data_IF_409675563701
#
_entry.id   IF_409675563701
#
_cell.length_a   1.000
_cell.length_b   1.000
_cell.length_c   1.000
_cell.angle_alpha   90.00
_cell.angle_beta   90.00
_cell.angle_gamma   90.00
#
_symmetry.space_group_name_H-M   'P 1'
#
loop_
_entity.id
_entity.type
_entity.pdbx_description
1 polymer ?
#
# COMPACT_ATOMS: atom_id res chain seq x y z
N UNK A 1 -8.32 -5.77 -25.51
CA UNK A 1 -6.69 -5.71 -25.25
C UNK A 1 -6.67 -5.45 -23.45
N UNK A 2 -7.07 -4.15 -23.27
CA UNK A 2 -6.55 -3.69 -22.32
C UNK A 2 -7.65 -3.92 -21.43
N UNK A 3 -9.00 -4.88 -21.67
CA UNK A 3 -10.07 -5.45 -20.11
C UNK A 3 -9.27 -6.27 -19.87
N UNK A 4 -8.43 -7.50 -21.08
CA UNK A 4 -8.21 -8.72 -20.99
C UNK A 4 -6.70 -8.51 -20.08
N UNK A 5 -5.85 -7.68 -19.97
CA UNK A 5 -4.91 -7.44 -19.36
C UNK A 5 -5.52 -7.14 -17.78
N UNK A 6 -6.03 -6.12 -18.12
CA UNK A 6 -6.34 -5.49 -16.43
C UNK A 6 -7.38 -6.77 -15.45
N UNK A 7 -7.81 -7.32 -16.28
CA UNK A 7 -8.62 -8.71 -15.97
C UNK A 7 -7.38 -9.33 -15.15
N UNK A 8 -6.44 -10.00 -16.53
CA UNK A 8 -5.32 -10.80 -15.92
C UNK A 8 -4.36 -10.94 -14.87
N UNK A 9 -4.28 -9.17 -14.26
CA UNK A 9 -3.76 -8.67 -13.49
C UNK A 9 -4.85 -8.84 -11.69
N UNK A 10 -5.70 -8.15 -12.20
CA UNK A 10 -6.97 -8.49 -10.97
C UNK A 10 -7.22 -9.98 -10.71
N UNK A 11 -6.58 -11.25 -11.68
CA UNK A 11 -6.84 -12.58 -11.62
C UNK A 11 -5.58 -13.14 -10.99
N UNK A 12 -4.68 -12.19 -11.45
CA UNK A 12 -3.11 -12.83 -10.75
C UNK A 12 -3.12 -12.39 -9.22
N UNK A 13 -3.70 -11.17 -8.64
CA UNK A 13 -3.73 -10.76 -7.35
C UNK A 13 -4.61 -11.40 -6.42
N UNK A 14 -5.69 -11.66 -7.16
CA UNK A 14 -7.05 -12.66 -7.05
C UNK A 14 -6.84 -13.73 -6.41
N UNK A 15 -6.03 -14.67 -7.77
CA UNK A 15 -5.78 -15.48 -7.38
C UNK A 15 -4.54 -15.96 -6.18
N UNK A 16 -3.41 -14.78 -5.79
CA UNK A 16 -2.63 -15.13 -4.98
C UNK A 16 -3.76 -15.08 -3.78
N UNK A 17 -4.62 -13.92 -3.21
CA UNK A 17 -5.40 -13.65 -2.49
C UNK A 17 -6.53 -15.17 -2.25
N UNK A 18 -7.03 -15.62 -3.44
CA UNK A 18 -7.76 -16.58 -3.60
C UNK A 18 -7.54 -18.27 -3.51
N UNK A 19 -5.93 -18.20 -3.29
CA UNK A 19 -5.10 -19.35 -2.87
C UNK A 19 -5.11 -19.26 -0.93
N UNK A 20 -5.62 -18.20 -0.64
CA UNK A 20 -6.08 -18.13 1.01
C UNK A 20 -7.38 -18.77 1.26
N UNK A 21 -8.59 -18.49 0.59
CA UNK A 21 -9.21 -18.68 1.43
C UNK A 21 -10.55 -19.27 0.12
N UNK A 22 -10.90 -21.04 -0.23
CA UNK A 22 -11.65 -21.55 -1.01
C UNK A 22 -13.35 -21.21 0.21
N UNK A 23 -14.27 -20.96 -0.58
CA UNK A 23 -15.55 -21.17 0.21
C UNK A 23 -16.41 -22.61 -0.27
N UNK A 24 -17.03 -22.55 0.85
CA UNK A 24 -17.96 -23.89 1.40
C UNK A 24 -18.70 -24.84 0.32
N UNK A 25 -17.65 -25.83 -0.43
CA UNK A 25 -18.40 -27.12 -0.32
C UNK A 25 -17.39 -27.84 -0.76
N UNK A 26 -17.33 -28.78 0.31
CA UNK A 26 -16.44 -30.08 -0.23
C UNK A 26 -15.05 -29.89 0.03
N UNK A 27 -14.49 -28.67 -0.40
CA UNK A 27 -12.85 -28.48 -0.37
C UNK A 27 -12.10 -28.41 0.68
N UNK A 28 -12.55 -28.13 1.62
CA UNK A 28 -11.64 -27.20 2.81
C UNK A 28 -10.46 -28.46 3.53
N UNK A 29 -10.48 -29.77 3.23
CA UNK A 29 -9.56 -31.06 3.82
C UNK A 29 -8.34 -30.76 2.79
N UNK A 30 -8.18 -30.18 1.84
CA UNK A 30 -6.95 -29.88 0.97
C UNK A 30 -6.72 -28.59 0.52
N UNK A 31 -7.33 -27.84 1.05
CA UNK A 31 -6.48 -26.07 0.67
C UNK A 31 -5.89 -25.36 2.08
N UNK A 32 -6.76 -26.42 3.35
CA UNK A 32 -6.02 -26.08 4.43
C UNK A 32 -4.68 -26.54 4.54
N UNK A 33 -4.85 -28.23 3.97
CA UNK A 33 -3.72 -29.20 3.56
C UNK A 33 -2.45 -28.26 2.78
N UNK A 34 -2.75 -27.69 1.64
CA UNK A 34 -1.51 -27.00 0.70
C UNK A 34 -0.99 -26.01 1.52
N UNK A 35 -1.67 -24.92 2.36
CA UNK A 35 -0.95 -23.70 3.25
C UNK A 35 -0.48 -24.36 4.14
N UNK A 36 -0.72 -25.28 5.26
CA UNK A 36 -0.34 -26.07 6.19
C UNK A 36 1.41 -26.55 5.71
N UNK A 37 1.53 -27.46 4.64
CA UNK A 37 2.64 -28.08 3.81
C UNK A 37 3.23 -26.57 3.01
N UNK A 38 2.87 -25.59 2.50
CA UNK A 38 3.69 -24.56 2.45
C UNK A 38 4.09 -23.77 3.60
N UNK A 39 3.47 -23.68 5.03
CA UNK A 39 3.57 -23.22 5.97
C UNK A 39 4.77 -24.01 6.38
N UNK A 40 5.01 -24.98 6.54
CA UNK A 40 5.96 -25.99 7.17
C UNK A 40 7.50 -25.90 6.12
N UNK A 41 7.07 -25.92 4.56
CA UNK A 41 8.24 -25.83 3.69
C UNK A 41 8.81 -24.28 4.22
N UNK A 42 8.64 -23.38 4.40
CA UNK A 42 9.15 -22.32 3.80
C UNK A 42 9.59 -22.18 5.52
N UNK A 43 8.85 -22.64 6.41
CA UNK A 43 9.51 -22.86 8.15
C UNK A 43 11.22 -23.41 8.10
N UNK A 44 11.01 -24.79 7.23
CA UNK A 44 11.98 -25.66 7.29
C UNK A 44 13.44 -25.49 6.18
N UNK A 45 13.08 -24.69 5.21
CA UNK A 45 13.93 -24.26 4.74
C UNK A 45 14.51 -23.02 4.46
N UNK A 46 13.45 -21.83 4.54
CA UNK A 46 14.15 -20.49 4.72
C UNK A 46 13.99 -20.09 5.89
N UNK A 47 13.64 -20.31 7.09
CA UNK A 47 13.42 -19.83 8.33
C UNK A 47 13.87 -20.12 9.07
N UNK A 48 15.04 -21.21 9.07
CA UNK A 48 15.55 -22.19 10.03
C UNK A 48 16.89 -21.63 11.34
N UNK A 49 16.95 -20.59 11.07
CA UNK A 49 17.77 -19.25 12.33
C UNK A 49 16.82 -19.34 13.24
N UNK A 50 17.84 -18.41 14.32
CA UNK A 50 17.00 -17.25 15.10
C UNK A 50 15.89 -16.54 14.82
N UNK A 51 14.87 -16.31 15.85
CA UNK A 51 13.83 -15.29 16.11
C UNK A 51 14.35 -13.76 14.57
N UNK A 52 15.81 -13.39 15.30
CA UNK A 52 15.99 -12.40 14.63
C UNK A 52 16.35 -11.93 13.34
N UNK A 53 17.35 -13.46 12.85
CA UNK A 53 17.71 -13.51 11.44
C UNK A 53 16.46 -14.22 10.49
N UNK A 54 15.34 -14.68 11.19
CA UNK A 54 14.26 -14.67 10.37
C UNK A 54 13.45 -13.53 9.96
N UNK A 55 13.54 -13.03 11.23
CA UNK A 55 12.62 -11.73 11.17
C UNK A 55 13.05 -10.54 10.06
N UNK A 56 14.44 -10.65 9.68
CA UNK A 56 15.68 -9.84 9.12
C UNK A 56 14.86 -10.70 7.55
N UNK A 57 15.65 -11.81 7.93
CA UNK A 57 15.05 -12.68 6.44
C UNK A 57 13.73 -12.25 5.82
N UNK A 58 12.68 -12.76 6.14
CA UNK A 58 11.10 -12.21 6.15
C UNK A 58 11.21 -10.81 5.88
N UNK A 59 12.01 -9.39 6.14
CA UNK A 59 11.54 -8.36 6.21
C UNK A 59 12.51 -7.97 4.19
N UNK A 60 13.21 -8.76 4.71
CA UNK A 60 14.01 -8.75 2.63
C UNK A 60 12.85 -9.32 1.70
N UNK A 61 12.46 -10.32 1.86
CA UNK A 61 11.44 -11.34 1.31
C UNK A 61 9.61 -10.29 0.92
N UNK A 62 9.57 -9.87 2.04
CA UNK A 62 8.45 -8.91 1.89
C UNK A 62 8.51 -7.62 0.95
N UNK A 63 10.19 -7.04 0.87
CA UNK A 63 10.41 -5.71 -0.08
C UNK A 63 11.19 -6.80 -1.62
N UNK A 64 11.60 -7.48 -1.39
CA UNK A 64 12.12 -7.72 -3.07
C UNK A 64 11.15 -8.58 -3.87
N UNK A 65 10.05 -9.11 -2.94
CA UNK A 65 9.00 -9.94 -4.08
C UNK A 65 8.06 -9.26 -4.58
N UNK A 66 7.36 -8.07 -4.07
CA UNK A 66 6.40 -7.51 -4.76
C UNK A 66 6.83 -6.17 -5.35
N UNK A 67 8.45 -5.76 -5.51
CA UNK A 67 8.97 -4.94 -6.34
C UNK A 67 9.37 -5.59 -7.53
N UNK A 68 10.03 -7.39 -7.41
CA UNK A 68 9.99 -8.10 -8.43
C UNK A 68 9.04 -8.13 -9.56
N UNK A 69 7.93 -8.16 -9.01
CA UNK A 69 6.50 -8.22 -9.37
C UNK A 69 5.69 -7.12 -10.31
N UNK A 70 6.15 -5.84 -9.52
CA UNK A 70 5.73 -4.14 -9.98
C UNK A 70 6.84 -4.44 -11.76
N UNK A 71 8.34 -4.65 -11.29
CA UNK A 71 8.69 -4.66 -12.83
C UNK A 71 8.69 -5.20 -14.16
N UNK A 72 7.84 -6.46 -13.55
CA UNK A 72 7.36 -7.81 -14.07
C UNK A 72 5.90 -7.44 -14.76
N UNK A 73 5.43 -6.06 -14.54
CA UNK A 73 4.11 -5.71 -14.93
C UNK A 73 4.15 -4.64 -15.93
N UNK A 74 3.89 -5.12 -17.36
CA UNK A 74 4.01 -4.03 -18.45
C UNK A 74 2.83 -3.16 -18.61
N UNK A 75 1.91 -3.10 -17.81
CA UNK A 75 0.34 -2.43 -17.59
C UNK A 75 0.67 -1.25 -16.81
N UNK A 76 1.38 -1.52 -15.92
CA UNK A 76 1.99 -0.44 -15.45
C UNK A 76 2.55 1.09 -15.84
N UNK A 77 3.42 0.51 -17.06
CA UNK A 77 3.91 1.22 -17.95
C UNK A 77 3.15 1.84 -19.22
N UNK A 78 1.95 1.33 -18.96
CA UNK A 78 0.87 1.55 -20.13
C UNK A 78 0.63 3.03 -20.69
N UNK A 79 -0.72 3.46 -21.15
CA UNK A 79 -1.20 4.26 -21.27
C UNK A 79 -2.41 4.92 -20.00
N UNK A 80 -2.62 6.11 -20.56
CA UNK A 80 -3.44 7.07 -18.91
C UNK A 80 -4.29 6.23 -19.02
N UNK A 81 -5.26 5.83 -19.53
CA UNK A 81 -6.75 5.09 -19.24
C UNK A 81 -6.32 4.03 -18.14
N UNK A 82 -4.75 3.00 -18.34
CA UNK A 82 -4.83 2.04 -17.55
C UNK A 82 -4.47 1.94 -16.31
N UNK A 83 -3.63 3.67 -15.75
CA UNK A 83 -3.11 4.32 -14.71
C UNK A 83 -4.01 4.53 -13.93
N UNK A 84 -5.51 5.16 -14.71
CA UNK A 84 -6.50 5.56 -13.92
C UNK A 84 -7.10 4.32 -13.26
N UNK A 85 -7.47 3.24 -14.01
CA UNK A 85 -7.95 2.38 -13.26
C UNK A 85 -7.05 1.47 -12.53
N UNK A 86 -5.70 1.77 -12.49
CA UNK A 86 -4.82 1.11 -11.44
C UNK A 86 -5.10 1.99 -10.13
N UNK A 87 -5.13 3.76 -10.16
CA UNK A 87 -5.30 4.49 -8.98
C UNK A 87 -6.65 4.14 -8.52
N UNK A 88 -8.11 3.74 -9.42
CA UNK A 88 -8.92 3.13 -8.55
C UNK A 88 -9.33 1.81 -7.65
N UNK A 89 -8.70 0.90 -8.38
CA UNK A 89 -7.97 0.07 -7.73
C UNK A 89 -7.87 0.11 -6.38
N UNK A 90 -6.12 1.21 -6.33
CA UNK A 90 -5.52 1.80 -5.67
C UNK A 90 -6.21 1.83 -4.50
N UNK A 91 -7.19 3.21 -4.38
CA UNK A 91 -7.99 3.21 -3.65
C UNK A 91 -8.91 2.58 -3.17
N UNK A 92 -9.38 1.70 -3.46
CA UNK A 92 -10.13 0.41 -3.24
C UNK A 92 -9.53 -0.19 -2.00
N UNK A 93 -8.31 -0.64 -2.47
CA UNK A 93 -6.99 -1.25 -1.58
C UNK A 93 -6.78 -0.71 -0.43
N UNK A 94 -6.52 0.46 -0.07
CA UNK A 94 -5.99 1.67 0.67
C UNK A 94 -7.05 1.26 1.70
N UNK A 95 -8.08 1.72 1.02
CA UNK A 95 -9.73 1.92 1.96
C UNK A 95 -9.81 0.65 2.48
N UNK A 96 -9.51 -0.20 1.85
CA UNK A 96 -9.93 -2.24 2.66
C UNK A 96 -8.71 -2.46 3.77
N UNK A 97 -7.89 -1.73 3.36
CA UNK A 97 -6.92 -1.35 4.61
C UNK A 97 -7.11 -1.28 6.01
N UNK A 98 -7.14 -0.05 5.73
CA UNK A 98 -7.83 1.07 6.58
C UNK A 98 -9.09 0.58 7.51
N UNK A 99 -9.96 0.36 6.57
CA UNK A 99 -11.36 -0.27 7.36
C UNK A 99 -11.68 -1.57 7.78
N UNK A 100 -10.71 -2.50 7.20
CA UNK A 100 -10.86 -3.77 7.44
C UNK A 100 -9.76 -4.43 8.51
N UNK A 101 -8.64 -4.28 8.76
CA UNK A 101 -7.35 -4.40 9.02
C UNK A 101 -6.98 -3.58 10.19
N UNK A 102 -6.77 -2.07 9.57
CA UNK A 102 -6.11 -1.43 10.82
C UNK A 102 -7.02 -1.31 11.81
N UNK A 103 -8.23 -0.25 11.43
CA UNK A 103 -9.10 -0.28 12.39
C UNK A 103 -9.71 -1.49 13.63
N UNK A 104 -10.22 -2.69 12.75
CA UNK A 104 -10.36 -3.32 13.27
C UNK A 104 -9.10 -4.04 15.01
N UNK A 105 -7.79 -3.78 14.16
CA UNK A 105 -6.58 -4.24 15.14
C UNK A 105 -6.32 -3.13 16.00
N UNK A 106 -6.37 -2.20 15.42
CA UNK A 106 -6.07 -1.16 16.60
C UNK A 106 -6.85 -1.03 17.90
N UNK A 107 -6.31 -0.53 18.52
CA UNK A 107 -6.73 -0.61 20.82
C UNK A 107 -8.37 1.10 20.31
N UNK A 108 -8.98 0.11 20.53
CA UNK A 108 -10.39 1.07 20.81
C UNK A 108 -10.09 2.47 21.34
N UNK A 109 -9.28 2.67 22.33
CA UNK A 109 -9.23 3.35 23.41
C UNK A 109 -7.98 4.48 22.35
N UNK A 110 -7.49 4.28 21.48
CA UNK A 110 -6.40 5.01 21.00
C UNK A 110 -7.01 5.29 19.66
N UNK A 111 -7.65 4.43 18.74
CA UNK A 111 -7.82 4.51 17.74
C UNK A 111 -8.42 5.70 17.51
N UNK A 112 -9.45 6.46 17.75
CA UNK A 112 -9.99 7.91 17.67
C UNK A 112 -8.99 8.99 17.80
N UNK A 113 -7.83 8.93 18.23
CA UNK A 113 -6.74 9.68 18.53
C UNK A 113 -5.69 9.71 17.71
N UNK A 114 -5.64 8.25 17.62
CA UNK A 114 -4.67 7.75 16.29
C UNK A 114 -5.47 8.46 14.93
N UNK A 115 -6.13 8.25 14.36
CA UNK A 115 -6.65 8.26 12.86
C UNK A 115 -6.44 10.07 12.86
N UNK A 116 -7.29 10.55 14.02
CA UNK A 116 -7.43 12.19 14.16
C UNK A 116 -5.29 13.11 13.59
N UNK A 117 -4.84 12.63 14.98
CA UNK A 117 -3.75 12.94 15.20
C UNK A 117 -2.56 12.72 13.36
N UNK A 118 -3.26 11.39 12.93
CA UNK A 118 -2.29 11.05 11.64
C UNK A 118 -2.82 11.90 10.82
N UNK A 119 -4.19 11.91 10.59
CA UNK A 119 -5.06 12.93 9.48
C UNK A 119 -4.32 14.54 9.70
N UNK A 120 -4.48 14.86 10.85
CA UNK A 120 -4.06 16.45 11.38
C UNK A 120 -2.28 16.44 10.60
N UNK A 121 -1.54 15.88 11.07
CA UNK A 121 0.07 16.15 11.03
C UNK A 121 0.30 15.81 9.34
N UNK A 122 -0.95 14.88 8.24
CA UNK A 122 -0.51 14.87 6.90
C UNK A 122 -0.71 16.17 6.56
N UNK A 123 -2.47 16.66 7.18
CA UNK A 123 -3.11 18.09 6.59
C UNK A 123 -1.50 18.69 6.82
N UNK A 124 -1.17 19.15 7.91
CA UNK A 124 -0.21 20.07 8.17
C UNK A 124 0.84 20.26 7.37
N UNK A 125 1.82 18.92 7.05
CA UNK A 125 2.66 18.40 6.13
C UNK A 125 2.16 18.98 4.80
N UNK A 126 1.67 18.42 4.08
CA UNK A 126 0.77 19.14 2.69
C UNK A 126 0.69 20.62 2.53
N UNK A 127 0.22 20.95 3.79
CA UNK A 127 0.11 22.55 4.14
C UNK A 127 1.41 23.72 3.93
N UNK A 128 2.23 23.15 4.93
CA UNK A 128 3.47 23.68 5.54
C UNK A 128 4.63 23.47 3.56
N UNK A 129 4.52 22.07 2.68
CA UNK A 129 4.39 21.88 1.61
C UNK A 129 4.19 22.93 0.38
N UNK A 130 3.12 23.55 0.69
CA UNK A 130 2.62 24.26 -0.64
C UNK A 130 2.94 25.89 -0.12
N UNK A 131 3.06 25.90 1.14
CA UNK A 131 3.38 27.40 1.39
C UNK A 131 4.71 27.84 1.33
N UNK A 132 5.68 26.99 1.28
CA UNK A 132 7.14 26.94 1.46
C UNK A 132 7.52 26.45 -0.37
N UNK A 133 6.68 25.75 -1.28
CA UNK A 133 6.73 25.98 -2.85
C UNK A 133 6.05 27.61 -2.87
N UNK A 134 5.08 27.93 -2.39
CA UNK A 134 4.64 29.38 -2.88
C UNK A 134 5.84 30.66 -2.96
N UNK A 135 6.83 30.56 -1.97
CA UNK A 135 7.52 31.61 -1.56
C UNK A 135 8.84 31.35 -2.38
N UNK A 136 9.09 30.71 -3.68
CA UNK A 136 10.31 30.60 -4.37
C UNK A 136 9.79 31.26 -5.85
N UNK A 137 8.69 31.71 -5.83
CA UNK A 137 8.11 32.28 -7.07
C UNK A 137 7.61 34.31 -6.89
N UNK A 138 8.25 34.92 -5.89
CA UNK A 138 7.73 36.36 -5.66
C UNK A 138 8.94 36.89 -6.61
N UNK A 139 8.60 36.88 -7.73
CA UNK A 139 9.26 38.10 -9.23
C UNK A 139 9.25 37.76 -10.20
N UNK A 140 8.15 37.94 -11.08
CA UNK A 140 8.51 38.40 -12.17
C UNK A 140 6.80 38.07 -12.68
N UNK A 141 6.45 39.46 -13.34
CA UNK A 141 5.23 39.61 -13.55
C UNK A 141 5.19 39.24 -15.24
N UNK A 142 4.40 38.77 -15.24
CA UNK A 142 3.44 38.13 -17.04
C UNK A 142 2.23 37.34 -17.08
N UNK A 143 1.54 38.25 -17.65
CA UNK A 143 0.17 37.87 -17.47
C UNK A 143 0.09 36.99 -18.86
N UNK A 144 0.45 35.70 -18.49
CA UNK A 144 -0.44 34.13 -18.94
C UNK A 144 -1.40 33.35 -18.62
N UNK A 145 -2.67 33.60 -18.87
CA UNK A 145 -3.37 32.64 -18.59
C UNK A 145 -3.20 31.07 -18.58
N UNK A 146 -2.48 30.50 -18.03
CA UNK A 146 -2.08 29.06 -17.70
C UNK A 146 -3.25 27.77 -16.99
N UNK A 147 -4.22 27.29 -18.21
CA UNK A 147 -5.16 26.67 -17.01
C UNK A 147 -3.97 25.21 -16.17
N UNK A 148 -4.36 25.84 -15.05
CA UNK A 148 -3.59 24.81 -13.95
C UNK A 148 -4.18 23.60 -14.39
N UNK A 149 -3.91 22.86 -14.89
CA UNK A 149 -3.73 21.32 -15.21
C UNK A 149 -3.06 20.73 -13.85
N UNK A 150 -4.25 20.30 -13.14
CA UNK A 150 -4.17 18.87 -11.88
C UNK A 150 -3.32 18.38 -12.08
N UNK A 151 -1.97 18.49 -12.03
CA UNK A 151 -1.12 17.53 -11.86
C UNK A 151 -1.18 17.81 -10.17
N UNK A 152 -0.91 15.94 -9.43
CA UNK A 152 -0.45 16.05 -8.62
C UNK A 152 0.50 16.70 -8.26
N UNK A 153 0.24 17.55 -6.76
CA UNK A 153 1.47 18.27 -6.37
C UNK A 153 2.70 17.76 -5.62
N UNK A 154 3.83 18.22 -6.14
CA UNK A 154 4.91 17.86 -5.58
C UNK A 154 4.60 16.98 -4.22
N UNK A 155 3.94 17.69 -3.29
CA UNK A 155 3.76 17.44 -2.20
C UNK A 155 2.77 16.20 -1.66
N UNK A 156 1.70 15.36 -2.92
CA UNK A 156 1.24 14.44 -2.47
C UNK A 156 2.45 13.14 -2.75
N UNK A 157 3.29 13.36 -3.54
CA UNK A 157 4.43 12.36 -3.72
C UNK A 157 5.12 12.41 -2.32
N UNK A 158 5.69 12.98 -1.82
CA UNK A 158 6.17 13.43 -0.37
C UNK A 158 5.19 12.78 0.77
N UNK A 159 3.78 13.23 1.04
CA UNK A 159 2.94 12.62 1.59
C UNK A 159 3.14 11.11 1.76
N UNK A 160 2.72 10.77 0.22
CA UNK A 160 3.22 8.86 0.24
C UNK A 160 4.55 8.79 0.52
N UNK A 161 5.26 9.07 0.54
CA UNK A 161 6.70 8.53 1.02
C UNK A 161 6.73 8.06 2.30
N UNK A 162 6.18 9.53 3.01
CA UNK A 162 5.97 9.39 4.32
C UNK A 162 4.90 8.25 5.04
N UNK A 163 3.65 8.16 4.21
CA UNK A 163 2.70 7.60 4.99
C UNK A 163 3.09 6.23 5.08
N UNK A 164 3.45 5.78 3.50
CA UNK A 164 3.83 4.19 2.77
C UNK A 164 5.26 4.04 3.73
N UNK A 165 6.09 4.56 4.27
CA UNK A 165 6.90 4.43 5.40
C UNK A 165 6.60 4.43 6.50
N UNK A 166 5.96 4.99 6.94
CA UNK A 166 5.16 4.88 9.12
C UNK A 166 4.57 3.45 8.56
N UNK A 167 4.09 2.91 7.60
CA UNK A 167 2.96 1.39 7.19
C UNK A 167 4.00 0.51 7.29
N UNK A 168 5.44 0.88 6.25
CA UNK A 168 6.37 -0.47 6.18
C UNK A 168 7.06 -0.77 7.58
N UNK A 169 7.11 0.56 8.41
CA UNK A 169 7.53 0.30 9.86
C UNK A 169 7.04 -0.39 10.56
N UNK A 170 5.55 -0.51 10.63
CA UNK A 170 4.45 -0.68 11.65
C UNK A 170 4.53 -2.49 10.65
N UNK A 171 4.38 -2.64 9.73
CA UNK A 171 4.56 -4.47 9.18
C UNK A 171 5.68 -4.80 9.75
N UNK A 172 7.12 -4.30 9.85
CA UNK A 172 8.49 -4.66 10.04
C UNK A 172 8.46 -4.86 11.80
N UNK A 173 7.84 -4.22 12.49
CA UNK A 173 7.84 -4.34 13.78
C UNK A 173 6.42 -5.60 14.07
N UNK A 174 5.49 -5.58 13.66
CA UNK A 174 4.52 -6.97 13.58
C UNK A 174 5.48 -8.51 13.47
N UNK A 175 6.14 -8.47 12.02
CA UNK A 175 6.99 -9.09 11.53
C UNK A 175 7.95 -10.10 12.66
N UNK A 176 8.93 -8.74 12.92
CA UNK A 176 9.29 -9.07 14.02
C UNK A 176 9.01 -9.80 15.59
N UNK A 177 8.02 -9.27 15.85
CA UNK A 177 7.01 -9.52 16.92
C UNK A 177 6.62 -11.09 16.99
N UNK A 178 6.01 -11.11 15.58
CA UNK A 178 5.66 -12.80 15.20
C UNK A 178 6.56 -13.81 15.09
N UNK A 179 7.71 -13.27 14.63
CA UNK A 179 9.18 -14.54 14.51
C UNK A 179 9.38 -14.61 16.30
N UNK A 180 9.55 -13.88 17.16
CA UNK A 180 9.99 -13.91 18.59
C UNK A 180 8.97 -14.92 19.01
N UNK A 181 7.44 -14.54 18.86
CA UNK A 181 6.20 -15.48 19.33
C UNK A 181 6.69 -16.68 18.71
N UNK A 182 6.63 -17.28 17.51
CA UNK A 182 7.11 -18.40 17.32
C UNK A 182 7.49 -18.38 15.73
N UNK A 183 8.18 -19.60 14.95
CA UNK A 183 8.72 -19.28 13.53
C UNK A 183 7.19 -19.76 12.83
N UNK A 184 6.79 -20.38 13.24
CA UNK A 184 5.09 -20.75 12.59
C UNK A 184 4.25 -19.25 12.06
N UNK A 185 4.14 -18.66 13.13
CA UNK A 185 3.41 -17.38 13.11
C UNK A 185 3.97 -16.24 12.25
N UNK A 186 5.52 -16.28 12.81
CA UNK A 186 6.18 -15.49 11.77
C UNK A 186 6.18 -15.68 10.10
N UNK A 187 5.90 -16.95 9.98
CA UNK A 187 6.06 -17.55 8.53
C UNK A 187 4.59 -17.16 7.68
N UNK A 188 3.55 -17.09 8.54
CA UNK A 188 2.18 -17.15 8.38
C UNK A 188 2.42 -15.32 8.19
N UNK A 189 2.64 -14.64 8.97
CA UNK A 189 2.70 -12.74 8.74
C UNK A 189 3.27 -12.48 7.64
N UNK A 190 4.59 -13.10 7.32
CA UNK A 190 5.39 -13.01 6.37
C UNK A 190 4.04 -13.25 4.91
N UNK A 191 3.74 -14.15 4.94
CA UNK A 191 3.03 -14.45 3.27
C UNK A 191 1.39 -13.24 3.77
N UNK A 192 1.05 -13.26 4.61
CA UNK A 192 -0.01 -12.38 5.17
C UNK A 192 0.20 -10.67 4.71
N UNK A 193 1.61 -10.10 5.14
CA UNK A 193 2.61 -8.81 4.97
C UNK A 193 2.40 -8.93 3.55
N UNK A 194 2.93 -9.96 2.98
CA UNK A 194 3.58 -9.92 1.22
C UNK A 194 2.07 -9.68 0.20
N UNK A 195 0.64 -10.49 1.15
CA UNK A 195 -0.33 -11.06 0.23
C UNK A 195 -0.94 -9.04 -0.04
N UNK A 196 -0.68 -8.30 0.90
CA UNK A 196 -1.08 -6.72 0.95
C UNK A 196 -0.38 -5.63 0.73
N UNK A 197 0.89 -6.03 0.89
CA UNK A 197 2.13 -5.43 0.02
C UNK A 197 1.99 -5.11 -1.25
N UNK A 198 1.74 -5.96 -2.20
CA UNK A 198 1.89 -6.23 -3.55
C UNK A 198 0.58 -4.88 -4.27
N UNK A 199 -0.38 -4.99 -3.80
CA UNK A 199 -1.44 -4.05 -3.79
C UNK A 199 -1.11 -2.48 -3.10
N UNK A 200 -0.42 -2.91 -2.28
CA UNK A 200 0.38 -0.97 -2.18
C UNK A 200 1.42 -0.66 -2.35
N UNK A 201 2.13 -1.72 -3.01
CA UNK A 201 3.27 -0.92 -4.18
C UNK A 201 2.48 -0.50 -5.07
N UNK A 202 1.72 -1.26 -5.94
CA UNK A 202 0.91 -0.66 -6.71
C UNK A 202 0.48 0.53 -6.79
N UNK A 203 -0.07 1.08 -5.74
CA UNK A 203 -0.66 2.09 -5.26
C UNK A 203 0.32 3.43 -5.28
N UNK A 204 1.24 3.31 -4.79
CA UNK A 204 2.51 3.45 -4.38
C UNK A 204 3.63 3.88 -5.82
N UNK A 205 3.82 2.88 -6.54
CA UNK A 205 4.32 3.30 -8.61
C UNK A 205 3.11 4.12 -9.05
N UNK A 206 1.84 3.95 -9.18
CA UNK A 206 1.00 4.43 -9.99
C UNK A 206 0.91 6.23 -9.73
N UNK A 207 0.97 6.45 -7.58
CA UNK A 207 0.92 7.83 -7.17
C UNK A 207 2.16 8.10 -8.29
N UNK A 208 3.67 7.45 -8.01
CA UNK A 208 4.29 8.48 -8.45
C UNK A 208 4.34 8.41 -10.25
N UNK A 209 4.23 7.70 -11.00
CA UNK A 209 4.03 7.74 -12.17
C UNK A 209 3.37 9.05 -12.73
N UNK A 210 1.62 9.29 -12.11
CA UNK A 210 1.28 10.56 -11.87
C UNK A 210 1.85 11.62 -12.05
N UNK A 211 2.75 11.65 -11.05
CA UNK A 211 3.37 12.60 -10.95
C UNK A 211 4.46 13.07 -11.83
N UNK A 212 4.45 12.13 -13.00
CA UNK A 212 5.39 12.58 -13.99
C UNK A 212 6.82 11.96 -13.76
N UNK A 213 7.16 10.73 -12.53
CA UNK A 213 8.27 10.74 -11.99
C UNK A 213 9.01 9.44 -13.57
N UNK A 214 9.88 9.07 -14.14
CA UNK A 214 10.79 8.26 -14.58
C UNK A 214 10.47 7.24 -13.96
N UNK A 215 10.60 5.72 -14.67
CA UNK A 215 10.37 4.53 -14.19
C UNK A 215 11.93 4.91 -13.34
N UNK A 216 12.96 4.48 -13.20
CA UNK A 216 14.17 5.30 -12.60
C UNK A 216 13.62 5.91 -11.19
N UNK A 217 13.29 6.84 -11.22
CA UNK A 217 12.99 7.91 -10.11
C UNK A 217 11.64 6.86 -9.58
N UNK A 218 10.89 6.31 -10.20
CA UNK A 218 9.65 5.93 -9.47
C UNK A 218 10.25 4.84 -8.49
N UNK A 219 11.08 3.79 -9.16
CA UNK A 219 11.80 2.20 -8.53
C UNK A 219 12.54 2.89 -7.79
N UNK A 220 13.43 3.94 -7.10
CA UNK A 220 14.11 4.88 -6.57
C UNK A 220 13.50 4.94 -5.32
N UNK A 221 12.58 5.67 -5.46
CA UNK A 221 11.40 6.01 -4.39
C UNK A 221 10.54 4.50 -3.95
N UNK A 222 10.39 3.88 -4.60
CA UNK A 222 9.73 2.70 -3.77
C UNK A 222 10.54 1.83 -2.91
N UNK A 223 12.06 1.99 -3.53
CA UNK A 223 13.36 1.63 -2.53
C UNK A 223 13.29 1.74 -1.47
N UNK A 224 13.31 3.34 -1.64
CA UNK A 224 13.24 4.42 -0.59
C UNK A 224 12.36 4.11 1.08
N UNK A 225 11.04 3.63 0.24
CA UNK A 225 9.91 2.75 1.06
C UNK A 225 10.27 1.89 1.72
N UNK A 226 11.05 1.50 1.12
CA UNK A 226 11.26 -0.16 1.31
C UNK A 226 11.98 -0.02 3.15
N UNK A 227 13.20 0.48 2.91
CA UNK A 227 13.84 0.89 4.25
C UNK A 227 12.68 1.03 5.68
N UNK A 228 12.01 1.20 5.54
CA UNK A 228 10.49 1.69 6.27
C UNK A 228 10.51 0.27 7.53
N UNK A 229 10.27 -0.99 6.50
CA UNK A 229 10.14 -2.17 6.99
C UNK A 229 11.50 -2.78 8.20
N UNK A 230 12.45 -3.03 7.03
CA UNK A 230 13.69 -3.37 7.27
C UNK A 230 14.46 -2.37 8.81
N UNK A 231 13.80 -1.07 9.09
CA UNK A 231 14.11 0.05 10.16
C UNK A 231 12.75 -0.77 10.99
N UNK A 232 11.78 -0.84 10.76
CA UNK A 232 10.76 -1.50 12.04
C UNK A 232 10.80 -2.74 12.29
N UNK A 233 11.43 -3.99 11.73
CA UNK A 233 11.65 -4.96 11.76
C UNK A 233 13.00 -5.12 12.91
N UNK A 234 14.20 -3.85 12.26
CA UNK A 234 15.40 -4.06 13.77
C UNK A 234 14.75 -3.34 15.16
N UNK A 235 13.43 -2.28 14.89
CA UNK A 235 12.82 -1.82 16.14
C UNK A 235 11.98 -2.87 16.72
N UNK A 236 11.68 -3.57 16.41
CA UNK A 236 10.76 -4.58 16.75
C UNK A 236 11.77 -5.75 17.79
N UNK A 237 12.78 -6.49 16.54
CA UNK A 237 13.37 -6.86 17.64
C UNK A 237 13.95 -6.70 18.50
N UNK A 238 14.71 -5.33 18.52
CA UNK A 238 14.91 -4.50 19.99
C UNK A 238 13.98 -4.48 21.14
N UNK A 239 12.83 -4.27 20.45
CA UNK A 239 11.78 -4.41 21.79
C UNK A 239 11.38 -5.74 22.04
N UNK A 240 11.52 -6.76 21.32
CA UNK A 240 11.69 -8.25 21.77
C UNK A 240 13.18 -8.86 22.39
N UNK A 241 13.82 -8.21 22.66
CA UNK A 241 14.86 -8.43 23.33
C UNK A 241 15.20 -7.71 24.25
N UNK A 242 14.57 -6.91 24.92
CA UNK A 242 14.36 -6.19 25.79
C UNK A 242 14.85 -4.71 25.90
N UNK A 243 15.71 -4.21 25.26
CA UNK A 243 16.81 -3.09 25.10
C UNK A 243 15.35 -1.82 24.57
N UNK A 244 14.21 -1.90 24.14
CA UNK A 244 12.98 -1.03 23.99
C UNK A 244 11.69 -0.95 24.53
N UNK A 245 11.83 -1.76 26.30
CA UNK A 245 10.82 -1.87 26.79
C UNK A 245 10.17 -0.76 26.91
N UNK A 246 10.01 0.35 26.51
CA UNK A 246 9.22 1.54 26.80
C UNK A 246 8.84 2.30 25.48
N UNK A 247 8.92 1.33 24.11
CA UNK A 247 8.37 1.70 22.84
C UNK A 247 6.93 1.47 22.77
N UNK A 248 5.82 2.84 22.83
CA UNK A 248 4.73 1.83 22.90
C UNK A 248 4.37 2.11 20.91
N UNK A 249 4.38 0.87 20.23
CA UNK A 249 3.63 0.74 18.67
C UNK A 249 2.33 0.52 18.49
N UNK A 250 1.25 0.85 19.55
CA UNK A 250 0.01 0.90 19.12
C UNK A 250 -0.70 2.27 18.64
N UNK A 251 0.29 2.85 19.21
CA UNK A 251 -0.11 4.39 18.36
C UNK A 251 0.26 5.07 16.98
N UNK A 252 1.44 3.63 16.42
CA UNK A 252 1.71 3.84 14.90
C UNK A 252 0.72 3.19 14.13
N UNK A 253 -0.38 2.43 14.17
CA UNK A 253 -1.41 1.60 13.54
C UNK A 253 -2.00 2.88 13.09
N UNK A 254 -3.13 3.35 13.97
CA UNK A 254 -3.96 4.21 14.10
C UNK A 254 -3.68 5.43 13.49
N UNK A 255 -2.33 6.09 13.43
CA UNK A 255 -1.40 7.34 13.19
C UNK A 255 -1.40 6.60 11.71
N UNK A 256 -1.02 5.67 10.78
CA UNK A 256 -0.64 5.24 9.98
C UNK A 256 -2.14 5.46 8.95
N UNK A 257 -3.00 4.79 9.24
CA UNK A 257 -4.20 4.83 8.88
C UNK A 257 -5.12 6.11 8.97
N UNK A 258 -4.72 7.12 9.96
CA UNK A 258 -5.40 8.65 9.62
C UNK A 258 -4.47 9.08 8.62
N UNK A 259 -3.09 9.13 8.25
CA UNK A 259 -2.46 9.63 7.18
C UNK A 259 -2.51 9.10 5.72
N UNK A 260 -3.17 7.77 6.00
CA UNK A 260 -3.88 6.98 4.69
C UNK A 260 -5.56 7.45 4.24
N UNK A 261 -6.21 7.93 5.27
CA UNK A 261 -7.11 8.30 5.37
C UNK A 261 -7.43 9.92 4.16
N UNK A 262 -6.38 10.51 4.76
CA UNK A 262 -5.93 12.00 4.22
C UNK A 262 -5.15 12.17 2.67
N UNK A 263 -4.34 10.80 2.12
CA UNK A 263 -4.32 10.85 0.97
C UNK A 263 -4.92 10.44 0.29
N UNK A 264 -5.80 9.44 0.67
CA UNK A 264 -7.15 9.15 0.20
C UNK A 264 -7.88 10.03 -0.13
N UNK A 265 -8.09 10.82 0.49
CA UNK A 265 -9.71 11.65 0.34
C UNK A 265 -8.74 13.10 -0.46
N UNK A 266 -7.91 12.98 -0.30
CA UNK A 266 -6.72 14.73 -0.83
C UNK A 266 -6.04 14.75 -2.01
N UNK A 267 -5.69 13.02 -2.12
CA UNK A 267 -4.74 12.87 -3.52
C UNK A 267 -5.56 12.25 -4.76
N UNK A 268 -5.97 11.50 -3.87
CA UNK A 268 -6.46 10.14 -4.84
C UNK A 268 -7.88 9.97 -5.31
N UNK A 269 -8.82 10.39 -5.15
CA UNK A 269 -10.40 10.76 -4.71
C UNK A 269 -10.35 11.72 -6.17
N UNK A 270 -10.13 13.26 -5.94
CA UNK A 270 -10.19 13.95 -7.10
C UNK A 270 -9.20 13.77 -8.38
N UNK A 271 -8.39 13.16 -8.08
CA UNK A 271 -7.36 12.50 -9.31
C UNK A 271 -8.70 11.55 -10.11
N UNK A 272 -9.19 11.02 -9.49
CA UNK A 272 -10.29 10.42 -9.99
C UNK A 272 -11.51 10.85 -11.02
N UNK A 273 -11.80 11.84 -10.19
CA UNK A 273 -13.06 12.69 -10.36
C UNK A 273 -12.93 13.87 -11.38
N UNK A 274 -11.31 13.99 -11.74
CA UNK A 274 -10.86 15.00 -12.98
C UNK A 274 -10.69 14.20 -14.10
N UNK A 275 -10.71 12.92 -13.76
CA UNK A 275 -9.79 12.52 -15.12
C UNK A 275 -10.57 11.79 -16.06
N UNK A 276 -11.03 12.74 -16.97
CA UNK A 276 -12.14 13.38 -18.38
C UNK A 276 -10.46 13.78 -19.44
N UNK A 277 -10.98 13.08 -20.46
CA UNK A 277 -10.60 13.39 -21.62
C UNK A 277 -11.11 14.42 -22.27
N UNK A 278 -10.93 15.67 -22.57
CA UNK A 278 -12.15 16.37 -23.01
C UNK A 278 -12.47 16.28 -24.55
N UNK A 279 -11.87 14.94 -25.28
CA UNK A 279 -12.33 14.33 -26.75
C UNK A 279 -13.16 13.27 -26.55
N UNK A 280 -12.98 13.19 -25.27
CA UNK A 280 -14.16 11.47 -25.13
C UNK A 280 -15.55 12.02 -25.02
N UNK A 281 -16.55 10.68 -25.74
CA UNK A 281 -18.01 11.52 -25.87
C UNK A 281 -18.49 10.90 -23.90
N UNK A 282 -19.28 11.73 -23.51
CA UNK A 282 -19.98 11.59 -22.08
C UNK A 282 -20.37 10.16 -22.10
N UNK A 283 -20.45 9.14 -22.74
CA UNK A 283 -20.57 7.62 -22.41
C UNK A 283 -19.58 7.12 -22.47
N UNK A 284 -18.86 7.56 -23.18
CA UNK A 284 -17.19 6.72 -22.70
C UNK A 284 -16.40 7.54 -21.12
N UNK A 285 -16.55 8.53 -20.66
CA UNK A 285 -16.48 9.14 -19.80
C UNK A 285 -17.40 8.47 -18.61
N UNK A 286 -18.61 8.07 -19.39
CA UNK A 286 -19.38 7.22 -17.72
C UNK A 286 -19.16 5.44 -17.78
N UNK A 287 -18.66 5.26 -19.30
CA UNK A 287 -18.11 4.03 -18.87
C UNK A 287 -16.82 3.91 -18.17
N UNK A 288 -15.74 4.80 -18.56
CA UNK A 288 -14.55 4.56 -17.41
C UNK A 288 -14.64 4.75 -16.01
N UNK A 289 -15.57 5.84 -15.92
CA UNK A 289 -15.81 5.98 -13.97
C UNK A 289 -17.02 4.62 -13.89
N UNK A 290 -17.90 3.65 -14.21
CA UNK A 290 -17.86 2.73 -13.78
C UNK A 290 -16.85 1.54 -13.85
N UNK A 291 -15.90 1.74 -14.86
CA UNK A 291 -14.85 0.75 -14.90
C UNK A 291 -13.81 1.07 -13.39
N UNK A 292 -13.86 1.94 -13.07
CA UNK A 292 -13.34 2.54 -11.85
C UNK A 292 -13.64 2.37 -10.67
N UNK A 293 -15.19 2.24 -10.79
CA UNK A 293 -16.16 2.30 -9.73
C UNK A 293 -15.90 0.41 -8.99
N UNK A 294 -15.99 -0.27 -10.66
CA UNK A 294 -15.99 -1.82 -10.63
C UNK A 294 -13.99 -2.31 -10.27
N UNK A 295 -13.27 -1.00 -10.32
CA UNK A 295 -11.75 -1.54 -9.82
C UNK A 295 -11.80 -0.78 -8.08
N UNK A 296 -12.34 -0.06 -7.79
CA UNK A 296 -12.62 0.61 -6.19
C UNK A 296 -13.10 -0.85 -5.22
N UNK A 297 -14.25 -0.93 -6.20
CA UNK A 297 -15.00 -2.36 -4.99
C UNK A 297 -13.55 -3.73 -5.33
N UNK A 298 -13.83 -3.91 -6.56
CA UNK A 298 -12.14 -5.01 -6.63
C UNK A 298 -10.99 -4.98 -5.88
N UNK A 299 -10.87 -3.64 -5.62
CA UNK A 299 -9.15 -3.40 -4.56
C UNK A 299 -10.05 -3.62 -3.27
N UNK A 300 -10.94 -2.95 -2.63
CA UNK A 300 -11.51 -3.46 -1.33
C UNK A 300 -11.95 -4.61 -1.31
N UNK A 301 -12.54 -5.36 -1.68
CA UNK A 301 -13.01 -6.86 -1.60
C UNK A 301 -11.10 -7.96 -1.76
N UNK A 302 -10.85 -7.23 -2.53
CA UNK A 302 -9.29 -8.02 -2.37
C UNK A 302 -8.40 -8.17 -0.68
N UNK A 303 -8.75 -6.75 -0.25
CA UNK A 303 -8.30 -6.43 1.14
C UNK A 303 -9.30 -7.46 1.84
N UNK A 304 -10.70 -7.45 1.66
CA UNK A 304 -11.87 -8.04 2.43
C UNK A 304 -11.59 -9.36 2.53
N UNK A 305 -10.92 -10.30 1.39
CA UNK A 305 -10.71 -11.54 1.47
C UNK A 305 -9.15 -11.78 2.34
N UNK A 306 -8.59 -11.03 2.89
CA UNK A 306 -7.07 -10.98 3.25
C UNK A 306 -7.16 -10.39 4.86
N UNK A 307 -8.82 -9.89 5.25
CA UNK A 307 -9.21 -9.89 6.17
C UNK A 307 -9.16 -10.99 7.58
N UNK A 308 -10.14 -11.67 6.45
CA UNK A 308 -10.48 -13.31 7.26
C UNK A 308 -9.60 -14.31 7.36
#
# INVERSE_FOLDING_TARGET
>A
MLVRNVSLCIFTLASMAWAHHGHEHGDNHQQSQSMVTLVHYLKNHFFVYDSRLNSMLASAFIQIIPYMLIISMPMLHGNARSISLFVAFALGTLLGDIFLHIIPESDPTLLGNGLFMGFMSFLTLDKISHIMSSNIHSHSHSHSHSHSHGSTSSSSVYLNLITSLIHNVTDGITLATSFYNNTTIGVITTLAILAHEVPHKITDFVIFKKSGFSNFKTYKSLSVNSLGSIFGTMIGCLINEGILNQFNDEFLLPFSAGGFIYLSAVTIVPDLLESGDEHNSKFQELLNWILQMACIVAGFQLMALMAE
#
